data_IF_587718142886
#
_entry.id   IF_587718142886
#
_cell.length_a   1.000
_cell.length_b   1.000
_cell.length_c   1.000
_cell.angle_alpha   90.00
_cell.angle_beta   90.00
_cell.angle_gamma   90.00
#
_symmetry.space_group_name_H-M   'P 1'
#
loop_
_entity.id
_entity.type
_entity.pdbx_description
1 polymer ?
#
# COMPACT_ATOMS: atom_id res chain seq x y z
N UNK A 1 -12.64 3.00 -1.67
CA UNK A 1 -11.51 2.00 -1.64
C UNK A 1 -11.28 1.56 -2.88
N UNK A 2 -9.77 1.07 -3.24
CA UNK A 2 -9.19 0.65 -4.11
C UNK A 2 -9.20 -0.62 -3.86
N UNK A 3 -9.04 -1.80 -4.65
CA UNK A 3 -8.40 -2.75 -4.03
C UNK A 3 -7.82 -3.07 -5.25
N UNK A 4 -6.47 -3.73 -5.01
CA UNK A 4 -5.04 -3.92 -6.06
C UNK A 4 -4.77 -5.06 -5.67
N UNK A 5 -4.94 -6.41 -6.59
CA UNK A 5 -3.78 -7.45 -6.38
C UNK A 5 -2.86 -7.65 -7.23
N UNK A 6 -1.63 -7.46 -6.75
CA UNK A 6 -0.08 -7.01 -7.90
C UNK A 6 0.39 -8.51 -7.04
N UNK A 7 1.77 -8.78 -8.05
CA UNK A 7 2.71 -9.20 -7.31
C UNK A 7 3.84 -7.93 -7.30
N UNK A 8 4.00 -7.56 -5.60
CA UNK A 8 5.14 -6.81 -5.62
C UNK A 8 5.93 -6.85 -4.66
N UNK A 9 7.00 -6.17 -4.23
CA UNK A 9 7.65 -5.31 -3.08
C UNK A 9 7.33 -4.53 -2.69
N UNK A 10 7.60 -4.39 -1.53
CA UNK A 10 7.50 -2.94 -0.46
C UNK A 10 8.56 -2.49 0.35
N UNK A 11 8.98 -1.52 -0.12
CA UNK A 11 9.68 -0.59 1.16
C UNK A 11 9.36 0.65 1.65
N UNK A 12 9.49 0.27 3.40
CA UNK A 12 9.60 1.64 3.91
C UNK A 12 10.52 2.13 4.77
N UNK A 13 10.32 3.34 4.49
CA UNK A 13 11.28 4.17 5.19
C UNK A 13 10.75 5.69 5.73
N UNK A 14 10.81 4.91 7.42
CA UNK A 14 10.24 6.19 8.28
C UNK A 14 11.06 6.47 9.67
N UNK A 15 10.15 6.30 10.80
CA UNK A 15 10.90 5.86 12.16
C UNK A 15 11.69 4.10 12.27
N UNK A 16 11.11 3.50 11.26
CA UNK A 16 12.24 2.34 10.98
C UNK A 16 12.12 2.25 9.59
N UNK A 17 13.18 1.27 9.41
CA UNK A 17 13.15 0.51 7.82
C UNK A 17 11.98 -0.66 7.83
N UNK A 18 11.76 -1.15 6.88
CA UNK A 18 10.91 -2.33 6.62
C UNK A 18 11.30 -2.57 5.35
N UNK A 19 11.57 -3.82 5.05
CA UNK A 19 11.23 -4.39 3.69
C UNK A 19 10.77 -5.69 3.49
N UNK A 20 9.50 -5.90 2.37
CA UNK A 20 8.71 -6.95 1.98
C UNK A 20 8.93 -7.25 0.69
N UNK A 21 9.39 -8.63 0.59
CA UNK A 21 10.15 -9.18 -0.68
C UNK A 21 8.69 -9.47 -1.60
N UNK A 22 9.10 -9.53 -2.82
CA UNK A 22 8.29 -9.79 -3.73
C UNK A 22 7.24 -10.73 -3.39
N UNK A 23 6.22 -10.42 -3.91
CA UNK A 23 5.05 -11.75 -3.43
C UNK A 23 3.71 -11.35 -3.96
N UNK A 24 2.87 -11.75 -4.30
CA UNK A 24 1.51 -11.32 -4.03
C UNK A 24 0.69 -11.16 -3.13
N UNK A 25 0.42 -9.43 -3.09
CA UNK A 25 -0.39 -8.78 -2.09
C UNK A 25 -1.30 -8.30 -2.45
N UNK A 26 -2.26 -7.85 -1.30
CA UNK A 26 -3.33 -6.83 -1.40
C UNK A 26 -3.03 -5.93 -1.21
N UNK A 27 -3.15 -4.78 -1.93
CA UNK A 27 -3.10 -3.19 -1.60
C UNK A 27 -4.10 -2.58 -1.07
N UNK A 28 -4.56 -2.04 0.10
CA UNK A 28 -5.80 -1.35 -0.20
C UNK A 28 -5.36 0.20 0.09
N UNK A 29 -6.30 0.77 -0.75
CA UNK A 29 -6.51 2.47 -1.01
C UNK A 29 -7.42 2.92 -0.18
N UNK A 30 -7.52 3.49 1.17
CA UNK A 30 -8.35 4.08 1.71
C UNK A 30 -9.24 5.79 1.23
N UNK A 31 -10.01 6.12 0.66
CA UNK A 31 -10.62 7.25 0.44
C UNK A 31 -9.87 8.41 1.33
N UNK A 32 -9.52 8.09 2.60
CA UNK A 32 -8.82 9.07 3.29
C UNK A 32 -7.45 9.26 2.59
N UNK A 33 -6.57 8.43 2.06
CA UNK A 33 -5.39 8.09 1.38
C UNK A 33 -5.04 7.41 2.58
N UNK A 34 -5.39 6.39 3.39
CA UNK A 34 -4.72 5.65 4.27
C UNK A 34 -4.34 4.29 3.19
N UNK A 35 -2.74 3.76 2.79
CA UNK A 35 -3.05 2.37 2.13
C UNK A 35 -2.08 1.20 3.20
N UNK A 36 -2.58 0.61 3.28
CA UNK A 36 -1.99 -0.53 3.75
C UNK A 36 -1.99 -2.06 2.96
N UNK A 37 -1.22 -3.04 3.01
CA UNK A 37 -0.46 -4.38 2.37
C UNK A 37 -0.49 -5.89 3.14
N UNK A 38 -1.32 -6.49 2.79
CA UNK A 38 -1.84 -7.43 3.43
C UNK A 38 -1.34 -9.13 2.50
N UNK A 39 -1.35 -10.09 3.31
CA UNK A 39 -1.14 -11.40 2.01
C UNK A 39 -2.13 -12.43 3.14
N UNK A 40 -2.45 -13.35 2.58
CA UNK A 40 -3.45 -14.46 3.18
C UNK A 40 -2.73 -14.87 4.55
N UNK A 41 -1.71 -14.96 5.02
CA UNK A 41 -0.26 -15.59 5.88
C UNK A 41 -0.22 -13.89 6.74
N UNK A 42 -0.22 -14.73 8.13
CA UNK A 42 0.05 -13.63 8.89
C UNK A 42 -1.08 -12.90 10.59
N UNK A 43 -0.95 -12.69 11.36
CA UNK A 43 -2.15 -11.95 12.09
C UNK A 43 -2.88 -11.44 11.45
N UNK A 44 -4.34 -10.75 12.12
CA UNK A 44 -5.30 -9.88 11.00
C UNK A 44 -4.75 -8.68 10.57
N UNK A 45 -3.73 -8.11 10.88
CA UNK A 45 -3.48 -7.47 10.86
C UNK A 45 -2.45 -7.15 9.58
N UNK A 46 -2.36 -5.85 8.69
CA UNK A 46 -1.71 -5.68 7.79
C UNK A 46 -0.42 -5.86 7.62
N UNK A 47 0.54 -6.39 7.18
CA UNK A 47 2.32 -6.34 7.02
C UNK A 47 3.33 -5.21 7.19
N UNK A 48 2.32 -4.34 6.23
CA UNK A 48 2.97 -2.85 6.26
C UNK A 48 1.55 -1.62 5.84
N UNK A 49 1.63 -0.48 6.56
CA UNK A 49 0.27 0.46 6.72
C UNK A 49 0.85 2.21 6.60
N UNK A 50 0.61 3.36 6.01
CA UNK A 50 0.58 3.99 6.36
C UNK A 50 -0.73 4.79 6.55
N UNK A 51 -1.15 4.98 7.52
CA UNK A 51 -2.08 6.38 7.91
C UNK A 51 -2.38 7.69 7.16
N UNK A 52 -3.27 7.98 6.89
CA UNK A 52 -3.67 9.24 6.26
C UNK A 52 -2.90 10.75 7.34
N UNK A 53 -2.78 11.35 6.56
CA UNK A 53 -2.85 12.15 5.11
C UNK A 53 -1.57 11.68 4.50
N UNK A 54 -1.71 11.08 3.45
CA UNK A 54 -0.76 10.29 2.27
C UNK A 54 -1.30 11.21 1.23
N UNK A 55 -0.06 11.46 0.12
CA UNK A 55 0.13 11.70 -1.10
C UNK A 55 0.70 10.54 -1.65
N UNK A 56 -0.76 10.20 -2.63
CA UNK A 56 0.14 8.80 -3.20
C UNK A 56 0.84 9.29 -4.95
N UNK A 57 1.75 8.78 -5.22
CA UNK A 57 2.28 9.57 -6.78
C UNK A 57 2.00 8.03 -7.17
N UNK A 58 1.87 7.78 -8.46
CA UNK A 58 1.51 6.64 -9.18
C UNK A 58 2.25 6.71 -10.48
N UNK A 59 3.63 5.73 -10.45
CA UNK A 59 4.54 6.07 -11.58
C UNK A 59 4.22 4.68 -12.47
N UNK A 60 4.80 4.56 -13.56
CA UNK A 60 4.79 3.17 -14.23
C UNK A 60 5.33 2.22 -13.30
N UNK A 61 5.20 0.83 -12.91
CA UNK A 61 5.46 -0.12 -12.39
C UNK A 61 5.65 0.21 -10.56
N UNK A 62 5.46 1.45 -10.37
CA UNK A 62 6.11 1.77 -8.97
C UNK A 62 4.92 3.00 -8.12
N UNK A 63 4.42 2.65 -6.86
CA UNK A 63 4.04 3.46 -6.50
C UNK A 63 4.73 4.22 -5.12
N UNK A 64 4.84 5.46 -4.75
CA UNK A 64 5.07 5.91 -4.22
C UNK A 64 4.56 6.62 -2.97
N UNK A 65 4.69 6.47 -1.71
CA UNK A 65 3.06 6.85 -0.66
C UNK A 65 4.34 7.86 0.43
N UNK A 66 3.94 9.20 0.51
CA UNK A 66 4.36 10.24 1.70
C UNK A 66 3.69 10.79 2.26
N UNK A 67 4.06 11.07 3.58
CA UNK A 67 3.17 12.04 4.82
C UNK A 67 3.72 13.00 4.68
N UNK A 68 3.20 13.61 5.71
CA UNK A 68 3.60 14.82 6.68
C UNK A 68 5.18 14.85 7.61
N UNK A 69 5.26 13.78 8.00
CA UNK A 69 6.01 13.40 8.80
C UNK A 69 7.63 12.97 8.20
N UNK A 70 7.74 12.81 6.48
CA UNK A 70 8.56 12.48 5.85
C UNK A 70 8.91 10.95 5.38
N UNK A 71 8.09 10.27 6.03
CA UNK A 71 7.62 8.86 6.11
C UNK A 71 7.67 8.43 4.44
N UNK A 72 8.13 7.43 4.05
CA UNK A 72 7.93 6.84 2.32
C UNK A 72 7.58 5.65 2.55
N UNK A 73 6.44 5.27 1.72
CA UNK A 73 6.32 3.53 1.67
C UNK A 73 6.28 3.96 -0.30
N UNK A 74 7.35 2.65 -0.93
CA UNK A 74 7.74 2.40 -1.83
C UNK A 74 6.96 0.93 -2.05
N UNK A 75 5.78 1.08 -3.03
CA UNK A 75 5.54 -0.20 -3.76
C UNK A 75 6.17 -0.38 -5.10
N UNK A 76 6.73 -1.55 -5.46
CA UNK A 76 7.47 -1.61 -6.60
C UNK A 76 6.38 -3.07 -7.06
N UNK A 77 5.88 -2.75 -8.33
CA UNK A 77 4.91 -3.34 -8.77
C UNK A 77 5.60 -4.16 -9.94
N UNK A 78 5.25 -5.76 -10.18
CA UNK A 78 5.85 -6.14 -11.45
C UNK A 78 4.61 -6.64 -12.13
N UNK A 79 3.88 -6.91 -11.49
CA UNK A 79 2.11 -7.13 -12.14
C UNK A 79 0.99 -6.92 -11.34
N UNK A 80 0.19 -6.09 -12.15
CA UNK A 80 -0.97 -6.62 -11.72
C UNK A 80 -2.54 -7.49 -12.15
N UNK A 81 -2.89 -7.81 -11.13
CA UNK A 81 -3.70 -9.49 -11.38
C UNK A 81 -5.34 -8.48 -11.57
N UNK A 82 -5.84 -7.51 -10.51
CA UNK A 82 -6.93 -7.17 -10.30
C UNK A 82 -6.83 -5.77 -9.63
N UNK A 83 -7.40 -4.72 -10.45
CA UNK A 83 -7.51 -3.14 -9.60
C UNK A 83 -8.94 -2.99 -9.86
N UNK A 84 -9.58 -2.83 -8.69
CA UNK A 84 -10.98 -1.87 -8.57
C UNK A 84 -10.98 -0.84 -7.77
N UNK A 85 -12.54 -0.70 -7.56
CA UNK A 85 -12.48 0.74 -6.63
C UNK A 85 -13.93 0.99 -6.21
N UNK A 86 -14.51 0.75 -5.49
CA UNK A 86 -15.65 0.90 -4.81
C UNK A 86 -16.06 2.21 -3.71
N UNK A 87 -17.05 2.72 -3.76
CA UNK A 87 -17.42 3.76 -2.86
C UNK A 87 -17.74 2.77 -1.32
N UNK A 88 -17.48 3.23 -0.53
CA UNK A 88 -18.25 2.91 0.87
C UNK A 88 -18.74 4.11 1.75
N UNK A 89 -19.17 3.73 2.89
CA UNK A 89 -19.56 4.91 3.77
C UNK A 89 -19.00 5.73 4.19
N UNK A 90 -19.10 6.61 5.20
CA UNK A 90 -18.76 8.05 5.56
C UNK A 90 -18.23 7.74 7.07
N UNK A 91 -18.56 6.76 7.82
CA UNK A 91 -17.96 6.94 9.51
C UNK A 91 -16.97 6.99 9.67
#
# INVERSE_FOLDING_TARGET
MRLVIATCSVDYAGRLSAHLPLATRLIMVKADGCVSIHSDGGAYKPLNWMNAPNRVTEEEGRWVITNPKGEVLTITLVEVHHDSAHELGED
#
